data_IF_961600472147
#
_entry.id   IF_961600472147
#
_cell.length_a   1.000
_cell.length_b   1.000
_cell.length_c   1.000
_cell.angle_alpha   90.00
_cell.angle_beta   90.00
_cell.angle_gamma   90.00
#
_symmetry.space_group_name_H-M   'P 1'
#
loop_
_entity.id
_entity.type
_entity.pdbx_description
1 polymer ?
#
# COMPACT_ATOMS: atom_id res chain seq x y z
N UNK A 1 -13.75 7.69 8.09
CA UNK A 1 -12.58 8.94 7.83
C UNK A 1 -11.62 8.14 7.07
N UNK A 2 -11.15 9.20 5.67
CA UNK A 2 -10.56 8.30 4.68
C UNK A 2 -9.16 8.26 5.50
N UNK A 3 -8.77 7.12 5.36
CA UNK A 3 -6.73 6.85 5.61
C UNK A 3 -6.36 7.93 5.87
N UNK A 4 -4.80 8.58 6.24
CA UNK A 4 -4.12 9.50 6.03
C UNK A 4 -3.05 9.07 5.45
N UNK A 5 -2.14 10.18 4.52
CA UNK A 5 -1.02 9.92 4.02
C UNK A 5 -0.07 8.42 4.74
N UNK A 6 0.03 9.12 6.24
CA UNK A 6 1.67 8.33 6.88
C UNK A 6 1.08 6.63 6.96
N UNK A 7 -0.60 7.14 7.17
CA UNK A 7 -1.49 5.24 7.31
C UNK A 7 -0.77 4.71 6.18
N UNK A 8 -1.39 5.10 4.78
CA UNK A 8 -0.99 4.97 3.53
C UNK A 8 0.27 4.39 3.49
N UNK A 9 1.31 5.05 3.89
CA UNK A 9 2.74 4.77 3.49
C UNK A 9 2.99 3.66 4.77
N UNK A 10 2.85 4.07 5.94
CA UNK A 10 2.73 2.32 6.52
C UNK A 10 2.09 1.32 6.39
N UNK A 11 0.81 1.55 5.73
CA UNK A 11 0.12 -0.15 5.66
C UNK A 11 0.61 -0.57 4.51
N UNK A 12 1.29 0.22 3.39
CA UNK A 12 1.88 -0.24 2.23
C UNK A 12 3.34 -0.75 2.66
N UNK A 13 3.68 -0.77 3.78
CA UNK A 13 5.40 -0.94 4.55
C UNK A 13 5.03 -2.08 5.15
N UNK A 14 3.98 -2.12 5.84
CA UNK A 14 3.57 -3.24 7.04
C UNK A 14 3.21 -4.49 5.93
N UNK A 15 2.22 -4.38 5.00
CA UNK A 15 2.17 -5.59 3.49
C UNK A 15 3.13 -6.21 2.65
N UNK A 16 4.69 -5.04 2.60
CA UNK A 16 5.58 -5.55 1.93
C UNK A 16 5.33 -5.59 0.76
N UNK A 17 4.65 -4.20 0.09
CA UNK A 17 4.23 -3.92 -1.64
C UNK A 17 5.13 -2.62 -1.33
N UNK A 18 5.57 -2.35 -3.19
CA UNK A 18 5.94 -1.19 -3.49
C UNK A 18 4.75 -0.27 -4.14
N UNK A 19 4.70 1.04 -4.63
CA UNK A 19 3.69 1.86 -4.66
C UNK A 19 3.21 1.43 -6.24
N UNK A 20 3.86 0.32 -7.03
CA UNK A 20 3.70 -0.44 -8.41
C UNK A 20 2.57 -1.06 -8.39
N UNK A 21 2.88 -1.73 -7.26
CA UNK A 21 1.62 -3.08 -6.62
C UNK A 21 0.34 -2.64 -6.14
N UNK A 22 0.48 -1.50 -5.26
CA UNK A 22 -0.70 -1.00 -4.86
C UNK A 22 -1.29 -0.17 -5.66
N UNK A 23 -0.35 0.75 -6.64
CA UNK A 23 -1.05 1.40 -7.44
C UNK A 23 -2.07 0.62 -8.62
N UNK A 24 -1.45 -1.07 -9.12
CA UNK A 24 -2.07 -1.69 -9.62
C UNK A 24 -3.00 -2.24 -9.45
N UNK A 25 -3.30 -2.62 -7.86
CA UNK A 25 -4.61 -3.29 -7.15
C UNK A 25 -5.67 -2.56 -7.37
N UNK A 26 -5.16 -0.92 -7.40
CA UNK A 26 -6.35 0.23 -7.15
C UNK A 26 -7.20 0.48 -8.35
N UNK A 27 -6.00 0.34 -9.38
CA UNK A 27 -6.55 0.58 -11.25
C UNK A 27 -6.00 1.77 -10.92
N UNK A 28 -4.90 2.74 -10.17
CA UNK A 28 -4.49 3.35 -10.19
C UNK A 28 -3.24 3.76 -11.15
N UNK A 29 -2.74 5.20 -10.53
CA UNK A 29 -1.11 5.19 -11.14
C UNK A 29 0.06 5.33 -10.14
N UNK A 30 0.98 4.69 -9.97
CA UNK A 30 2.25 4.76 -9.01
C UNK A 30 2.19 6.27 -8.42
N UNK A 31 2.64 7.15 -9.20
CA UNK A 31 2.75 8.51 -9.60
C UNK A 31 1.70 9.32 -8.49
N UNK A 32 0.08 8.72 -8.50
CA UNK A 32 -0.60 9.19 -7.27
C UNK A 32 -0.73 8.57 -6.27
N UNK A 33 -0.42 7.59 -6.11
CA UNK A 33 -0.21 7.08 -4.88
C UNK A 33 1.17 7.91 -4.36
N UNK A 34 2.15 8.11 -4.49
CA UNK A 34 3.65 8.70 -4.14
C UNK A 34 2.89 10.42 -3.76
N UNK A 35 2.23 11.32 -5.22
CA UNK A 35 1.76 12.13 -4.51
C UNK A 35 0.86 12.43 -3.03
N UNK A 36 0.23 11.48 -3.06
CA UNK A 36 -0.97 10.91 -2.08
C UNK A 36 0.29 11.09 -0.39
N UNK A 37 1.39 10.06 -0.56
CA UNK A 37 2.07 9.46 0.88
C UNK A 37 2.71 10.57 1.01
N UNK A 38 3.36 11.39 0.17
CA UNK A 38 4.18 12.82 0.35
C UNK A 38 3.14 14.11 0.54
N UNK A 39 2.32 13.72 0.36
CA UNK A 39 1.25 15.03 0.93
C UNK A 39 1.09 16.07 -0.10
N UNK A 40 1.54 15.76 -1.47
CA UNK A 40 1.53 16.40 -2.68
C UNK A 40 0.14 16.32 -3.12
N UNK A 41 -1.13 15.57 -3.06
CA UNK A 41 -2.10 15.48 -3.44
C UNK A 41 -3.22 14.58 -2.40
N UNK A 42 -4.59 15.18 -2.55
CA UNK A 42 -5.52 13.81 -2.28
C UNK A 42 -6.18 12.83 -2.82
N UNK A 43 -6.44 11.93 -2.36
CA UNK A 43 -6.83 10.94 -3.33
C UNK A 43 -8.33 11.43 -2.98
N UNK A 44 -9.22 10.69 -3.83
CA UNK A 44 -10.64 11.29 -4.16
C UNK A 44 -11.22 10.11 -3.05
N UNK A 45 -12.53 10.12 -2.33
CA UNK A 45 -13.00 9.77 -1.41
C UNK A 45 -12.90 8.22 -1.86
N UNK A 46 -13.32 8.20 -3.08
CA UNK A 46 -13.29 6.35 -3.92
C UNK A 46 -12.25 5.54 -3.85
N UNK A 47 -11.23 6.43 -4.12
CA UNK A 47 -10.08 6.10 -4.13
C UNK A 47 -9.57 5.75 -2.52
N UNK A 48 -9.36 6.36 -2.16
CA UNK A 48 -8.99 6.42 -0.52
C UNK A 48 -9.41 5.41 0.04
N UNK A 49 -10.80 5.18 -0.55
CA UNK A 49 -11.42 3.67 0.26
C UNK A 49 -11.06 2.48 -0.49
N UNK A 50 -10.88 2.87 -1.91
CA UNK A 50 -10.09 1.27 -2.56
C UNK A 50 -8.94 0.85 -2.23
N UNK A 51 -7.71 2.10 -1.80
CA UNK A 51 -6.29 1.67 -1.38
C UNK A 51 -6.66 1.26 -0.01
N UNK A 52 -7.23 1.92 1.12
CA UNK A 52 -8.06 1.29 2.15
C UNK A 52 -8.65 -0.48 2.54
N UNK A 53 -8.81 -0.55 1.47
CA UNK A 53 -9.51 -1.88 1.23
C UNK A 53 -8.36 -2.80 0.46
N UNK A 54 -7.88 -2.52 -0.32
CA UNK A 54 -6.62 -3.26 -0.34
C UNK A 54 -5.09 -3.19 0.24
N UNK A 55 -5.23 -3.00 1.03
CA UNK A 55 -4.46 -2.93 2.18
C UNK A 55 -5.15 -3.42 3.17
N UNK A 56 -5.88 -3.49 3.58
CA UNK A 56 -6.92 -3.95 4.35
C UNK A 56 -7.29 -6.11 3.94
N UNK A 57 -6.98 -6.29 2.77
CA UNK A 57 -6.85 -7.44 2.09
C UNK A 57 -5.80 -8.34 2.04
N UNK A 58 -4.60 -6.88 2.46
CA UNK A 58 -3.43 -7.78 2.71
C UNK A 58 -2.70 -7.90 3.67
N UNK A 59 -4.01 -7.84 4.98
CA UNK A 59 -3.77 -8.26 6.37
C UNK A 59 -3.23 -6.47 6.74
N UNK A 60 -3.76 -5.51 6.47
CA UNK A 60 -3.12 -4.35 7.24
C UNK A 60 -4.71 -3.99 8.02
N UNK A 61 -4.78 -3.59 9.13
CA UNK A 61 -5.58 -3.06 9.86
C UNK A 61 -5.50 -1.40 10.64
N UNK A 62 -6.33 -0.85 10.08
CA UNK A 62 -6.38 0.80 10.20
C UNK A 62 -7.12 0.95 11.81
N UNK A 63 -6.23 1.41 12.68
CA UNK A 63 -6.83 1.86 13.95
C UNK A 63 -7.27 3.16 13.88
N UNK A 64 -8.63 3.61 14.09
CA UNK A 64 -9.08 5.02 14.62
C UNK A 64 -8.16 6.10 15.53
N UNK A 65 -8.75 7.07 15.60
CA UNK A 65 -8.09 7.65 16.32
C UNK A 65 -8.98 7.26 18.00
N UNK A 66 -8.62 6.96 18.66
CA UNK A 66 -9.09 6.26 20.14
C UNK A 66 -8.69 6.98 21.51
N UNK A 67 -9.40 7.51 21.94
CA UNK A 67 -8.94 7.87 23.64
C UNK A 67 -7.64 8.91 23.40
N UNK A 68 -7.63 9.86 22.33
CA UNK A 68 -6.66 10.92 22.25
C UNK A 68 -5.21 9.85 22.10
N UNK A 69 -4.92 9.06 21.57
CA UNK A 69 -3.79 8.41 21.32
C UNK A 69 -3.32 8.30 20.03
N UNK A 70 -3.90 9.14 19.33
CA UNK A 70 -3.67 9.46 17.48
C UNK A 70 -4.31 8.03 16.46
N UNK A 71 -3.98 7.78 15.68
CA UNK A 71 -4.32 7.22 14.59
C UNK A 71 -3.60 6.31 14.42
N UNK A 72 -3.71 5.09 13.84
CA UNK A 72 -2.42 3.71 13.86
C UNK A 72 -2.80 2.81 12.89
N UNK A 73 -1.62 2.02 12.53
CA UNK A 73 -1.50 0.58 11.20
C UNK A 73 -1.03 -0.31 12.37
N UNK A 74 -1.71 -1.48 12.10
CA UNK A 74 -0.94 -2.70 12.82
C UNK A 74 -1.05 -3.78 11.79
N UNK A 75 -0.75 -4.50 11.69
CA UNK A 75 -0.77 -6.22 11.26
C UNK A 75 -1.46 -7.26 11.65
N UNK A 76 -2.26 -7.67 10.97
CA UNK A 76 -3.08 -8.73 11.74
C UNK A 76 -3.03 -10.35 11.76
N UNK A 77 -2.23 -10.65 12.59
CA UNK A 77 -1.38 -11.28 12.46
C UNK A 77 -2.69 -12.51 12.78
N UNK A 78 -3.39 -13.15 12.16
CA UNK A 78 -4.31 -14.20 11.98
C UNK A 78 -4.08 -14.73 10.94
N UNK A 79 -3.33 -15.72 10.28
CA UNK A 79 -3.65 -16.63 8.85
C UNK A 79 -2.86 -16.10 7.86
N UNK A 80 -2.57 -15.01 7.60
CA UNK A 80 -2.04 -14.56 6.64
C UNK A 80 -0.90 -15.53 6.31
N UNK A 81 -0.14 -16.28 7.51
CA UNK A 81 0.93 -17.48 7.00
C UNK A 81 0.84 -18.06 6.01
N UNK A 82 -0.45 -18.39 4.95
CA UNK A 82 -0.42 -18.91 3.99
C UNK A 82 -0.86 -18.47 2.51
N UNK A 83 -1.01 -17.32 2.19
CA UNK A 83 -0.80 -16.34 0.92
C UNK A 83 0.66 -15.98 1.14
N UNK A 84 1.36 -15.58 1.61
CA UNK A 84 2.58 -14.56 1.44
C UNK A 84 4.08 -15.42 1.58
N UNK A 85 3.59 -17.14 0.75
CA UNK A 85 4.57 -18.04 0.30
C UNK A 85 4.52 -17.82 -1.56
N UNK A 86 3.23 -17.30 -2.10
CA UNK A 86 3.61 -17.35 -3.42
C UNK A 86 4.07 -16.50 -4.68
N UNK A 87 4.56 -14.91 -3.83
CA UNK A 87 4.83 -14.39 -4.85
C UNK A 87 6.52 -13.89 -4.56
N UNK A 88 7.09 -14.31 -4.15
CA UNK A 88 8.51 -14.31 -4.37
C UNK A 88 9.34 -14.81 -5.38
N UNK A 89 8.69 -14.47 -6.48
CA UNK A 89 9.45 -15.69 -7.65
C UNK A 89 9.50 -14.12 -8.85
N UNK A 90 9.25 -13.02 -8.45
CA UNK A 90 9.00 -11.77 -9.30
C UNK A 90 9.93 -10.85 -9.20
N UNK A 91 10.90 -11.07 -8.44
CA UNK A 91 12.13 -9.86 -8.68
C UNK A 91 12.99 -10.27 -9.71
N UNK A 92 12.66 -10.11 -11.10
CA UNK A 92 13.31 -9.95 -12.13
C UNK A 92 12.87 -8.93 -12.55
N UNK A 93 13.80 -7.23 -11.95
CA UNK A 93 13.72 -6.28 -12.10
C UNK A 93 14.28 -6.50 -13.72
N UNK A 94 13.26 -5.29 -13.73
CA UNK A 94 13.77 -4.42 -15.66
C UNK A 94 15.10 -4.63 -16.08
N UNK A 95 15.03 -5.86 -16.84
CA UNK A 95 15.92 -5.33 -17.78
C UNK A 95 16.02 -4.13 -18.73
N UNK A 96 16.94 -3.04 -18.51
CA UNK A 96 16.95 -2.03 -19.04
C UNK A 96 17.94 -2.56 -20.26
N UNK A 97 17.44 -2.62 -21.61
CA UNK A 97 17.99 -2.56 -22.95
C UNK A 97 18.70 -1.46 -22.85
N UNK A 98 20.19 -1.67 -23.01
CA UNK A 98 21.42 -1.07 -23.14
C UNK A 98 22.36 -1.91 -23.99
N UNK A 99 22.64 -1.11 -25.06
CA UNK A 99 23.21 -1.15 -26.74
C UNK A 99 24.70 -1.84 -26.90
N UNK A 100 24.69 -3.37 -27.44
CA UNK A 100 26.36 -3.62 -27.68
C UNK A 100 27.28 -2.37 -28.52
N UNK A 101 28.15 -2.45 -28.60
CA UNK A 101 29.56 -2.02 -29.36
C UNK A 101 30.15 -3.42 -29.17
#
# INVERSE_FOLDING_TARGET
>A
MPITPQQCQTGRALAKIDREELAAEVGGLPDVIEAYETGLAILDGELAKLVQHSLENLGVEFLPEEDGFGVGVRLKVDRAGTRQIGSWEAEGGRVAEDDVP
#
